data_IF_270777881579
#
_entry.id   IF_270777881579
#
_cell.length_a   1.000
_cell.length_b   1.000
_cell.length_c   1.000
_cell.angle_alpha   90.00
_cell.angle_beta   90.00
_cell.angle_gamma   90.00
#
_symmetry.space_group_name_H-M   'P 1'
#
loop_
_entity.id
_entity.type
_entity.pdbx_description
1 polymer ?
#
# COMPACT_ATOMS: atom_id res chain seq x y z
N UNK A 1 9.81 -2.66 4.92
CA UNK A 1 10.37 -1.50 4.71
C UNK A 1 11.78 -1.64 4.10
N UNK A 2 12.08 -1.76 2.64
CA UNK A 2 13.11 -1.55 2.19
C UNK A 2 13.25 -0.03 1.74
N UNK A 3 12.12 0.85 1.04
CA UNK A 3 12.53 1.71 0.68
C UNK A 3 12.77 3.21 1.83
N UNK A 4 11.86 2.65 2.83
CA UNK A 4 12.22 3.75 4.32
C UNK A 4 13.56 3.69 4.63
N UNK A 5 14.35 2.25 4.85
CA UNK A 5 15.47 2.25 4.85
C UNK A 5 16.50 2.54 3.90
N UNK A 6 16.06 2.94 2.69
CA UNK A 6 17.15 3.37 1.97
C UNK A 6 17.29 4.84 1.80
N UNK A 7 16.11 5.44 1.82
CA UNK A 7 15.43 7.10 2.45
C UNK A 7 16.62 7.15 3.47
N UNK A 8 16.69 6.33 4.88
CA UNK A 8 17.36 6.87 6.24
C UNK A 8 19.33 5.95 5.83
N UNK A 9 19.32 5.76 5.10
CA UNK A 9 21.01 5.23 4.68
C UNK A 9 21.70 6.48 4.57
N UNK A 10 22.74 6.60 6.04
CA UNK A 10 24.06 7.35 5.84
C UNK A 10 24.81 7.47 4.65
N UNK A 11 24.96 6.32 3.98
CA UNK A 11 26.20 5.98 2.87
C UNK A 11 25.33 5.67 1.65
N UNK A 12 26.01 6.14 0.51
CA UNK A 12 25.62 5.03 -0.80
C UNK A 12 24.59 6.41 -1.58
N UNK A 13 24.16 6.06 -2.98
CA UNK A 13 23.42 6.51 -3.71
C UNK A 13 21.81 6.28 -3.02
N UNK A 14 21.00 7.25 -2.73
CA UNK A 14 19.41 6.83 -2.02
C UNK A 14 18.83 7.00 -3.44
N UNK A 15 18.79 5.79 -3.95
CA UNK A 15 17.85 5.50 -5.28
C UNK A 15 17.13 4.20 -5.14
N UNK A 16 15.69 4.20 -5.08
CA UNK A 16 14.99 3.06 -5.46
C UNK A 16 15.48 2.38 -6.77
N UNK A 17 15.25 1.11 -6.32
CA UNK A 17 15.12 -0.12 -7.49
C UNK A 17 13.89 0.26 -8.21
N UNK A 18 14.20 -0.35 -9.54
CA UNK A 18 12.97 -0.32 -10.32
C UNK A 18 11.48 -1.35 -9.78
N UNK A 19 10.82 -1.48 -9.30
CA UNK A 19 9.40 -1.67 -8.44
C UNK A 19 9.61 -3.32 -9.75
N UNK A 20 9.83 -4.32 -8.85
CA UNK A 20 9.54 -5.59 -9.30
C UNK A 20 8.49 -6.01 -8.94
N UNK A 21 7.13 -6.09 -10.08
CA UNK A 21 6.03 -6.65 -9.66
C UNK A 21 6.62 -8.32 -9.58
N UNK A 22 6.80 -9.05 -8.09
CA UNK A 22 6.96 -10.45 -8.43
C UNK A 22 5.75 -10.59 -8.02
N UNK A 23 5.05 -11.65 -8.81
CA UNK A 23 4.06 -12.55 -8.47
C UNK A 23 4.82 -13.47 -7.62
N UNK A 24 4.36 -13.96 -6.62
CA UNK A 24 4.82 -15.04 -5.60
C UNK A 24 4.19 -16.55 -5.93
N UNK A 25 4.60 -16.78 -6.89
CA UNK A 25 3.35 -17.52 -7.68
C UNK A 25 3.78 -18.92 -7.51
N UNK A 26 3.20 -19.31 -5.98
CA UNK A 26 3.10 -20.57 -5.43
C UNK A 26 3.11 -20.85 -4.17
N UNK A 27 2.81 -20.02 -3.26
CA UNK A 27 3.33 -20.50 -1.74
C UNK A 27 1.56 -19.84 -1.36
N UNK A 28 1.05 -19.06 -2.11
CA UNK A 28 -0.76 -18.79 -1.32
C UNK A 28 -1.72 -19.56 -1.98
N UNK A 29 -2.48 -20.06 -1.61
CA UNK A 29 -3.44 -20.29 -1.99
C UNK A 29 -4.29 -19.12 -1.92
N UNK A 30 -4.82 -18.36 -3.03
CA UNK A 30 -5.55 -17.37 -3.24
C UNK A 30 -6.94 -17.44 -3.38
N UNK A 31 -7.32 -18.92 -3.53
CA UNK A 31 -8.54 -19.40 -3.32
C UNK A 31 -9.38 -19.62 -2.15
N UNK A 32 -8.51 -18.99 -0.85
CA UNK A 32 -8.99 -18.68 0.35
C UNK A 32 -8.61 -17.29 1.03
N UNK A 33 -9.71 -16.40 1.00
CA UNK A 33 -9.54 -15.25 1.48
C UNK A 33 -9.18 -14.85 2.98
N UNK A 34 -9.25 -15.85 4.14
CA UNK A 34 -9.00 -16.36 4.78
C UNK A 34 -7.30 -16.26 5.20
N UNK A 35 -6.77 -16.77 4.67
CA UNK A 35 -5.55 -17.49 4.12
C UNK A 35 -4.51 -15.53 3.69
N UNK A 36 -5.25 -15.66 2.78
CA UNK A 36 -4.85 -13.78 2.01
C UNK A 36 -5.00 -12.73 3.66
N UNK A 37 -5.54 -12.32 3.84
CA UNK A 37 -6.05 -12.10 5.14
C UNK A 37 -5.02 -11.87 6.81
N UNK A 38 -5.23 -13.27 6.88
CA UNK A 38 -3.94 -13.54 8.05
C UNK A 38 -2.29 -13.32 7.40
N UNK A 39 -2.25 -13.43 5.79
CA UNK A 39 -0.95 -13.41 5.71
C UNK A 39 -0.98 -11.83 5.57
N UNK A 40 -1.99 -10.77 5.29
CA UNK A 40 -1.67 -9.65 5.27
C UNK A 40 -1.83 -9.29 6.81
N UNK A 41 -2.36 -9.57 7.84
CA UNK A 41 -1.76 -8.76 9.18
C UNK A 41 -0.76 -9.37 9.60
N UNK A 42 -0.03 -10.36 9.02
CA UNK A 42 1.41 -10.84 9.53
C UNK A 42 2.21 -10.32 9.05
N UNK A 43 2.04 -9.37 7.72
CA UNK A 43 2.70 -8.57 7.10
C UNK A 43 2.54 -7.40 7.55
N UNK A 44 1.75 -6.91 7.38
CA UNK A 44 1.26 -5.41 8.52
C UNK A 44 1.95 -5.62 9.49
N UNK A 45 1.74 -6.19 10.81
CA UNK A 45 2.20 -6.31 12.09
C UNK A 45 3.74 -6.06 11.93
N UNK A 46 4.26 -6.94 10.87
CA UNK A 46 5.79 -7.10 11.07
C UNK A 46 6.72 -5.45 10.30
N UNK A 47 5.48 -5.15 9.46
CA UNK A 47 5.92 -3.54 8.77
C UNK A 47 5.55 -2.56 10.09
N UNK A 48 4.73 -2.31 10.72
CA UNK A 48 4.29 -1.70 11.46
C UNK A 48 5.55 -1.81 12.67
N UNK A 49 5.78 -3.07 12.97
CA UNK A 49 7.19 -2.85 14.13
C UNK A 49 8.26 -2.33 13.58
N UNK A 50 8.18 -2.59 12.44
CA UNK A 50 9.81 -2.68 11.78
C UNK A 50 9.97 -0.55 11.81
N UNK A 51 9.07 -0.34 11.09
CA UNK A 51 8.66 1.13 11.28
C UNK A 51 8.52 2.35 12.55
N UNK A 52 8.42 1.36 13.89
CA UNK A 52 8.32 1.91 14.65
C UNK A 52 9.63 1.96 15.81
N UNK A 53 10.37 0.73 15.28
CA UNK A 53 11.84 0.55 15.38
C UNK A 53 12.51 1.29 14.81
N UNK A 54 12.44 2.10 14.25
CA UNK A 54 12.73 3.28 13.42
C UNK A 54 13.71 4.24 14.18
N UNK A 55 12.90 4.46 14.93
CA UNK A 55 12.71 5.81 16.40
C UNK A 55 12.88 7.34 15.27
N UNK A 56 11.72 7.73 14.37
CA UNK A 56 11.81 8.39 13.43
C UNK A 56 11.88 9.83 14.71
N UNK A 57 12.91 11.02 13.80
CA UNK A 57 12.51 11.84 14.51
C UNK A 57 11.70 13.17 13.96
N UNK A 58 11.50 14.25 13.58
CA UNK A 58 10.85 15.17 12.68
C UNK A 58 11.93 15.72 11.38
N UNK A 59 12.66 15.24 11.50
CA UNK A 59 13.95 15.72 11.03
C UNK A 59 14.19 14.83 9.78
N UNK A 60 13.14 13.66 10.17
CA UNK A 60 13.91 12.47 9.31
C UNK A 60 12.84 12.52 8.01
N UNK A 61 11.69 12.99 8.60
CA UNK A 61 10.59 13.00 7.16
C UNK A 61 11.00 13.93 6.16
N UNK A 62 11.77 14.21 5.71
CA UNK A 62 12.11 15.64 5.25
C UNK A 62 13.22 14.90 4.47
N UNK A 63 14.06 13.49 4.59
CA UNK A 63 15.06 12.83 3.83
C UNK A 63 14.64 12.17 2.90
N UNK A 64 15.34 12.61 1.64
CA UNK A 64 15.17 12.30 0.15
C UNK A 64 15.64 11.34 -0.24
N UNK A 65 15.10 10.19 -1.56
CA UNK A 65 15.59 9.49 -2.17
C UNK A 65 15.09 9.92 -3.66
N UNK A 66 15.91 9.31 -4.62
CA UNK A 66 15.55 9.51 -5.90
C UNK A 66 14.49 7.86 -6.21
N UNK A 67 12.96 8.47 -7.11
CA UNK A 67 12.84 7.16 -7.27
C UNK A 67 12.39 7.51 -8.81
N UNK A 68 12.41 6.27 -9.48
CA UNK A 68 12.94 6.00 -10.39
C UNK A 68 11.95 7.26 -11.71
N UNK A 69 10.75 6.83 -11.25
CA UNK A 69 9.81 7.89 -12.30
C UNK A 69 9.27 9.02 -11.89
N UNK A 70 9.27 9.19 -10.61
CA UNK A 70 8.68 10.37 -9.99
C UNK A 70 9.71 11.39 -9.07
N UNK A 71 11.12 11.37 -9.37
CA UNK A 71 12.18 11.83 -9.46
C UNK A 71 12.24 11.72 -7.93
N UNK A 72 13.04 13.11 -7.25
CA UNK A 72 13.37 13.15 -5.72
C UNK A 72 11.99 12.95 -5.09
N UNK A 73 11.99 11.86 -3.62
CA UNK A 73 10.96 12.07 -2.88
C UNK A 73 11.19 12.36 -1.62
N UNK A 74 10.26 12.22 -0.54
CA UNK A 74 10.86 12.51 0.96
C UNK A 74 10.09 11.07 1.88
N UNK A 75 11.13 10.80 2.72
CA UNK A 75 10.24 9.73 3.57
C UNK A 75 8.87 10.28 4.18
N UNK A 76 8.72 11.61 4.57
CA UNK A 76 7.07 11.77 4.86
C UNK A 76 6.19 11.84 4.03
N UNK A 77 6.64 12.35 2.55
CA UNK A 77 5.65 11.49 1.19
C UNK A 77 5.47 9.95 1.20
N UNK A 78 6.79 9.16 1.30
CA UNK A 78 6.55 7.64 1.47
C UNK A 78 5.56 6.81 2.50
N UNK A 79 5.18 7.63 3.26
CA UNK A 79 4.69 7.66 4.64
C UNK A 79 2.88 7.95 4.54
N UNK A 80 3.10 8.63 4.06
CA UNK A 80 1.62 9.09 3.90
C UNK A 80 1.11 8.61 2.25
N UNK A 81 2.13 8.79 1.40
CA UNK A 81 1.44 7.55 0.66
C UNK A 81 1.32 5.94 0.78
N UNK A 82 1.85 5.39 1.68
CA UNK A 82 1.48 4.09 2.38
C UNK A 82 -0.01 3.65 2.87
N UNK A 83 -0.48 5.04 3.48
CA UNK A 83 -1.80 5.29 3.85
C UNK A 83 -2.59 5.46 3.01
N UNK A 84 -2.72 6.27 2.13
CA UNK A 84 -3.44 6.83 0.77
C UNK A 84 -3.64 5.08 0.01
N UNK A 85 -2.47 5.00 -0.21
CA UNK A 85 -2.38 3.68 -1.03
C UNK A 85 -3.20 2.22 -0.60
N UNK A 86 -3.58 2.37 0.71
CA UNK A 86 -4.16 1.47 1.70
C UNK A 86 -5.70 1.67 1.35
N UNK A 87 -6.16 2.74 1.52
CA UNK A 87 -7.29 3.69 0.80
C UNK A 87 -7.67 3.38 -0.01
N UNK A 88 -6.82 3.65 -1.06
CA UNK A 88 -7.66 3.13 -2.79
C UNK A 88 -7.18 1.67 -2.68
N UNK A 89 -7.13 0.73 -1.84
CA UNK A 89 -7.34 -0.67 -2.11
C UNK A 89 -8.53 -0.97 -1.24
N UNK A 90 -8.83 -0.26 -0.58
CA UNK A 90 -9.92 -0.23 0.49
C UNK A 90 -11.44 0.14 -0.38
N UNK A 91 -11.36 1.36 -0.76
CA UNK A 91 -11.79 1.45 -1.97
C UNK A 91 -12.34 0.68 -3.03
N UNK A 92 -11.06 -0.17 -4.23
CA UNK A 92 -11.63 -1.15 -4.70
C UNK A 92 -11.87 -2.39 -4.49
N UNK A 93 -11.56 -2.85 -2.91
CA UNK A 93 -12.60 -4.13 -2.61
C UNK A 93 -14.07 -3.75 -2.53
N UNK A 94 -14.34 -2.26 -1.64
CA UNK A 94 -15.81 -2.41 -1.53
C UNK A 94 -16.35 -1.64 -2.87
N UNK A 95 -15.96 -1.25 -3.81
CA UNK A 95 -16.66 -1.11 -5.28
C UNK A 95 -17.00 -2.54 -5.85
N UNK A 96 -15.67 -3.49 -5.98
CA UNK A 96 -16.43 -5.16 -6.31
C UNK A 96 -17.05 -5.52 -5.80
N UNK A 97 -17.18 -5.59 -4.02
CA UNK A 97 -18.56 -6.14 -3.56
C UNK A 97 -19.77 -5.48 -4.04
N UNK A 98 -20.00 -4.33 -4.10
CA UNK A 98 -21.06 -3.56 -4.66
C UNK A 98 -21.64 -3.88 -5.62
N UNK A 99 -20.22 -4.01 -6.90
CA UNK A 99 -20.88 -4.49 -7.85
C UNK A 99 -21.63 -5.46 -8.25
N UNK A 100 -21.45 -6.87 -7.54
CA UNK A 100 -22.33 -7.88 -7.09
C UNK A 100 -23.32 -7.87 -6.93
N UNK A 101 -23.84 -6.51 -6.32
CA UNK A 101 -25.74 -6.49 -6.01
C UNK A 101 -26.04 -5.24 -7.09
N UNK A 102 -25.12 -4.88 -8.21
CA UNK A 102 -25.78 -3.95 -8.71
C UNK A 102 -26.99 -4.12 -9.83
N UNK A 103 -27.69 -5.59 -10.16
CA UNK A 103 -28.69 -5.48 -10.64
C UNK A 103 -29.97 -5.57 -9.38
N UNK A 104 -29.44 -6.77 -8.76
CA UNK A 104 -30.40 -6.46 -7.39
C UNK A 104 -31.11 -5.60 -6.49
N UNK A 105 -29.92 -4.25 -6.61
CA UNK A 105 -30.68 -3.01 -6.05
C UNK A 105 -31.28 -2.38 -6.85
N UNK A 106 -31.79 -2.87 -7.98
CA UNK A 106 -33.16 -2.15 -8.71
C UNK A 106 -32.94 -0.80 -9.06
N UNK A 107 -34.14 -0.11 -8.99
CA UNK A 107 -34.15 1.41 -9.22
C UNK A 107 -33.46 2.10 -8.05
N UNK A 108 -33.55 1.16 -7.01
CA UNK A 108 -32.08 2.44 -5.95
C UNK A 108 -31.03 2.32 -6.45
N UNK A 109 -30.66 2.31 -7.33
CA UNK A 109 -28.93 2.02 -7.98
C UNK A 109 -28.90 3.81 -8.32
N UNK A 110 -29.67 4.95 -8.53
CA UNK A 110 -29.36 5.83 -8.52
C UNK A 110 -28.63 7.08 -7.29
N UNK A 111 -29.37 6.40 -6.43
CA UNK A 111 -28.77 6.62 -4.99
C UNK A 111 -27.49 6.26 -4.54
N UNK A 112 -26.61 5.22 -5.67
CA UNK A 112 -25.87 4.68 -4.87
C UNK A 112 -24.72 5.03 -5.64
N UNK A 113 -23.95 5.99 -5.60
CA UNK A 113 -22.60 6.93 -6.23
C UNK A 113 -21.18 5.65 -6.52
N UNK A 114 -21.15 4.42 -5.37
CA UNK A 114 -20.52 3.43 -5.33
C UNK A 114 -20.80 2.77 -7.09
N UNK A 115 -21.69 2.71 -7.25
CA UNK A 115 -22.14 2.16 -8.57
C UNK A 115 -22.02 2.61 -10.12
N UNK A 116 -22.15 4.42 -9.85
CA UNK A 116 -21.61 5.38 -11.00
C UNK A 116 -20.49 5.22 -10.90
N UNK A 117 -19.20 4.71 -10.90
CA UNK A 117 -17.67 4.77 -10.91
C UNK A 117 -16.92 3.66 -12.03
#
# INVERSE_FOLDING_TARGET
MPRARIILSAEGERRFPPFQQMPDPGEIDDRYVGTMLARFESLRRKNLGALHGLDLKPADYDRTAEHPVLGTVTLGQLLATWVVHDLNHLHQIVKSVAKVQAEAVGPWRRNLAILEL
#
